data_IF_832088020339
#
_entry.id   IF_832088020339
#
_cell.length_a   1.000
_cell.length_b   1.000
_cell.length_c   1.000
_cell.angle_alpha   90.00
_cell.angle_beta   90.00
_cell.angle_gamma   90.00
#
_symmetry.space_group_name_H-M   'P 1'
#
loop_
_entity.id
_entity.type
_entity.pdbx_description
1 polymer ?
#
# COMPACT_ATOMS: atom_id res chain seq x y z
N UNK A 1 -3.75 4.13 24.01
CA UNK A 1 -3.03 3.50 23.07
C UNK A 1 -1.55 3.51 22.78
N UNK A 2 -0.76 2.48 22.27
CA UNK A 2 0.77 2.40 22.33
C UNK A 2 0.58 2.86 20.84
N UNK A 3 1.72 3.76 20.69
CA UNK A 3 2.27 4.47 19.16
C UNK A 3 3.49 3.32 18.72
N UNK A 4 3.25 2.80 17.66
CA UNK A 4 4.03 2.00 17.30
C UNK A 4 5.35 2.85 16.86
N UNK A 5 6.15 3.32 17.84
CA UNK A 5 7.82 3.94 17.45
C UNK A 5 8.55 3.18 17.11
N UNK A 6 9.67 3.67 16.03
CA UNK A 6 10.99 2.58 15.46
C UNK A 6 12.08 3.72 16.46
N UNK A 7 12.02 2.71 17.93
CA UNK A 7 12.95 3.09 18.57
C UNK A 7 14.30 2.90 18.09
N UNK A 8 14.71 1.78 17.42
CA UNK A 8 16.11 1.00 16.83
C UNK A 8 16.55 2.50 15.64
N UNK A 9 15.75 3.14 14.91
CA UNK A 9 15.99 3.72 13.71
C UNK A 9 17.08 5.28 15.07
N UNK A 10 15.43 5.52 15.99
CA UNK A 10 16.05 6.96 16.56
C UNK A 10 17.21 6.54 17.64
N UNK A 11 17.73 5.80 18.01
CA UNK A 11 18.73 5.38 18.51
C UNK A 11 19.66 4.95 17.76
N UNK A 12 19.97 4.41 16.31
CA UNK A 12 20.80 4.60 15.22
C UNK A 12 21.41 5.75 14.75
N UNK A 13 20.09 6.73 14.43
CA UNK A 13 20.22 8.21 14.20
C UNK A 13 21.25 9.25 15.43
N UNK A 14 20.89 9.11 16.71
CA UNK A 14 21.89 9.45 17.85
C UNK A 14 22.92 9.35 17.95
N UNK A 15 23.29 8.09 17.63
CA UNK A 15 24.67 7.09 17.44
C UNK A 15 25.40 7.62 16.27
N UNK A 16 25.00 8.09 15.35
CA UNK A 16 25.47 8.37 13.78
C UNK A 16 25.99 9.60 14.18
N UNK A 17 25.56 10.49 15.27
CA UNK A 17 25.66 12.05 14.77
C UNK A 17 26.39 12.38 16.67
N UNK A 18 26.70 10.97 17.12
CA UNK A 18 27.72 10.83 18.38
C UNK A 18 27.36 11.74 19.41
N UNK A 19 25.68 11.92 19.24
CA UNK A 19 25.12 12.09 20.24
C UNK A 19 24.35 11.27 21.67
N UNK A 20 23.48 11.96 22.54
CA UNK A 20 22.12 11.49 23.63
C UNK A 20 21.60 12.21 23.40
N UNK A 21 20.34 11.07 24.19
CA UNK A 21 19.12 11.19 24.42
C UNK A 21 18.86 12.69 25.06
N UNK A 22 19.93 12.72 26.24
CA UNK A 22 19.56 14.05 27.09
C UNK A 22 20.30 15.15 26.28
N UNK A 23 20.93 15.31 25.20
CA UNK A 23 21.13 16.21 24.50
C UNK A 23 20.35 16.76 23.42
N UNK A 24 19.57 15.56 22.72
CA UNK A 24 18.38 15.81 22.46
C UNK A 24 17.34 16.70 23.62
N UNK A 25 17.28 15.99 24.65
CA UNK A 25 16.27 16.78 25.69
C UNK A 25 16.32 18.00 25.76
N UNK A 26 17.84 18.66 25.63
CA UNK A 26 18.26 19.47 25.91
C UNK A 26 18.15 20.62 25.09
N UNK A 27 18.09 19.90 23.86
CA UNK A 27 18.32 20.95 22.73
C UNK A 27 16.92 21.76 22.18
N UNK A 28 15.43 19.94 22.38
CA UNK A 28 13.91 20.44 22.51
C UNK A 28 13.77 20.85 23.54
N UNK A 29 14.21 21.88 25.03
CA UNK A 29 13.56 22.10 26.23
C UNK A 29 12.62 22.02 26.71
N UNK A 30 12.94 20.10 26.93
CA UNK A 30 12.04 19.38 27.59
C UNK A 30 12.99 18.31 28.29
N UNK A 31 12.86 17.42 29.54
CA UNK A 31 13.29 16.12 30.39
C UNK A 31 13.41 15.54 29.67
N UNK A 32 14.48 14.56 29.88
CA UNK A 32 15.32 13.52 29.45
C UNK A 32 14.04 11.94 29.62
N UNK A 33 13.57 12.26 30.53
CA UNK A 33 12.49 11.38 30.83
C UNK A 33 11.05 11.40 29.97
N UNK A 34 10.77 12.61 29.67
CA UNK A 34 9.72 13.05 28.18
C UNK A 34 10.49 12.37 27.06
N UNK A 35 11.44 12.17 26.82
CA UNK A 35 12.40 12.18 25.81
C UNK A 35 12.27 10.77 25.48
N UNK A 36 12.34 9.79 26.11
CA UNK A 36 12.43 8.48 26.64
C UNK A 36 10.99 8.05 26.40
N UNK A 37 9.84 8.42 26.89
CA UNK A 37 8.66 8.65 26.86
C UNK A 37 8.05 8.19 25.17
N UNK A 38 8.37 9.19 24.80
CA UNK A 38 8.13 9.53 23.35
C UNK A 38 8.77 8.51 22.05
N UNK A 39 9.81 8.03 22.61
CA UNK A 39 10.75 6.99 21.98
C UNK A 39 9.88 5.30 22.68
N UNK A 40 9.51 5.40 23.43
CA UNK A 40 8.88 4.14 23.80
C UNK A 40 7.24 4.17 23.84
N UNK A 41 7.01 5.46 22.60
CA UNK A 41 5.16 5.46 22.66
C UNK A 41 4.59 5.38 23.58
N UNK A 42 4.57 5.81 24.62
CA UNK A 42 4.18 6.50 25.75
C UNK A 42 3.55 7.63 25.67
N UNK A 43 4.23 8.38 24.76
CA UNK A 43 3.72 10.41 24.69
C UNK A 43 3.74 9.72 23.41
N UNK A 44 3.07 10.76 23.08
CA UNK A 44 2.41 11.39 21.49
C UNK A 44 3.76 12.31 20.92
N UNK A 45 4.17 11.95 20.23
CA UNK A 45 5.47 13.18 19.66
C UNK A 45 4.31 13.97 18.89
N UNK A 46 4.47 16.01 19.10
CA UNK A 46 3.93 16.64 18.76
C UNK A 46 4.63 17.14 17.53
N UNK A 47 3.65 18.13 16.14
CA UNK A 47 4.30 18.36 15.34
C UNK A 47 5.52 19.05 15.36
N UNK A 48 5.43 20.32 16.52
CA UNK A 48 6.65 21.46 16.86
C UNK A 48 7.81 20.78 17.76
N UNK A 49 7.87 19.39 17.81
CA UNK A 49 8.49 18.63 19.03
C UNK A 49 9.63 17.85 18.13
N UNK A 50 8.43 17.12 16.78
CA UNK A 50 8.90 16.70 15.43
C UNK A 50 10.02 17.34 14.84
N UNK A 51 9.66 18.80 14.54
CA UNK A 51 10.74 19.86 13.81
C UNK A 51 12.00 20.17 14.52
N UNK A 52 12.02 19.91 15.85
CA UNK A 52 13.13 20.16 16.75
C UNK A 52 13.89 19.15 16.62
N UNK A 53 13.25 17.80 16.59
CA UNK A 53 13.93 16.70 16.82
C UNK A 53 14.42 16.48 15.22
N UNK A 54 13.90 16.66 14.37
CA UNK A 54 14.28 16.88 12.79
C UNK A 54 15.71 17.57 12.47
N UNK A 55 15.44 18.79 13.33
CA UNK A 55 16.79 20.09 13.01
C UNK A 55 17.49 19.52 13.77
N UNK A 56 17.69 18.45 14.80
CA UNK A 56 18.90 18.41 15.70
C UNK A 56 19.03 17.28 15.40
N UNK A 57 18.97 15.95 14.40
CA UNK A 57 18.97 14.81 13.91
C UNK A 57 19.87 14.89 12.55
N UNK A 58 19.20 16.16 11.91
CA UNK A 58 19.09 16.43 10.10
C UNK A 58 19.06 15.46 9.50
N UNK A 59 17.46 15.05 9.25
CA UNK A 59 16.85 14.46 8.86
C UNK A 59 15.43 15.39 8.65
N UNK A 60 14.73 14.77 7.63
CA UNK A 60 13.61 15.37 7.25
C UNK A 60 12.29 15.23 8.30
N UNK A 61 11.59 16.23 8.70
CA UNK A 61 10.59 16.19 9.75
C UNK A 61 9.51 15.04 9.67
N UNK A 62 9.70 14.48 8.20
CA UNK A 62 8.73 13.49 7.63
C UNK A 62 8.68 12.58 8.41
N UNK A 63 10.18 11.86 7.73
CA UNK A 63 11.00 10.72 8.45
C UNK A 63 10.80 10.47 10.15
N UNK A 64 10.96 11.79 10.91
CA UNK A 64 10.59 11.81 11.97
C UNK A 64 9.26 11.43 12.14
N UNK A 65 8.38 11.80 11.83
CA UNK A 65 7.10 10.94 11.95
C UNK A 65 6.51 10.16 11.26
N UNK A 66 7.31 9.64 10.64
CA UNK A 66 7.14 8.33 9.90
C UNK A 66 7.31 7.38 11.10
N UNK A 67 8.89 7.13 11.77
CA UNK A 67 9.66 6.60 12.56
C UNK A 67 8.87 6.50 14.25
N UNK A 68 8.03 7.77 14.16
CA UNK A 68 7.25 7.88 15.22
C UNK A 68 6.08 7.69 15.44
N UNK A 69 5.89 6.56 14.17
CA UNK A 69 4.06 6.03 14.49
C UNK A 69 3.21 7.29 13.91
N UNK A 70 3.94 8.69 13.52
CA UNK A 70 2.73 9.45 13.29
C UNK A 70 2.44 9.28 11.80
N UNK A 71 0.51 8.55 11.66
CA UNK A 71 0.62 9.10 9.74
C UNK A 71 0.11 10.45 9.50
N UNK A 72 0.94 11.17 8.90
CA UNK A 72 0.83 12.38 8.92
C UNK A 72 0.11 12.21 7.76
N UNK A 73 -1.36 13.14 7.50
CA UNK A 73 -2.61 13.75 6.32
C UNK A 73 -1.46 14.78 5.59
N UNK A 74 -1.06 14.07 4.68
CA UNK A 74 -0.17 14.88 3.34
C UNK A 74 -0.48 16.43 3.85
N UNK A 75 0.33 17.30 4.26
CA UNK A 75 0.46 18.44 4.34
C UNK A 75 -0.58 19.58 2.84
N UNK A 76 -1.28 19.89 3.50
CA UNK A 76 -2.29 21.13 2.61
C UNK A 76 -1.26 22.13 2.19
N UNK A 77 -0.68 21.70 0.28
CA UNK A 77 -0.04 22.98 0.00
C UNK A 77 1.52 22.29 -0.93
N UNK A 78 1.77 21.13 -0.44
CA UNK A 78 2.45 20.27 -1.72
C UNK A 78 1.45 19.54 -2.54
N UNK A 79 1.56 19.67 -3.69
CA UNK A 79 0.55 18.72 -4.45
C UNK A 79 1.26 17.20 -4.38
N UNK A 80 0.89 16.27 -3.87
CA UNK A 80 1.09 14.89 -3.50
C UNK A 80 1.70 14.83 -5.41
N UNK A 81 3.09 14.46 -5.33
CA UNK A 81 3.60 14.34 -6.70
C UNK A 81 2.79 12.98 -7.31
N UNK A 82 2.46 12.77 -8.49
CA UNK A 82 1.75 11.07 -8.90
C UNK A 82 3.03 10.22 -8.74
N UNK A 83 2.32 9.05 -7.68
CA UNK A 83 3.66 7.99 -8.02
C UNK A 83 3.48 7.20 -9.24
N UNK A 84 4.83 7.18 -10.04
CA UNK A 84 4.94 6.48 -11.33
C UNK A 84 4.80 4.81 -11.08
N UNK A 85 4.27 4.50 -11.53
CA UNK A 85 3.56 3.22 -11.06
C UNK A 85 3.55 2.28 -12.43
N UNK A 86 4.79 0.78 -12.67
CA UNK A 86 4.98 0.44 -13.66
C UNK A 86 3.66 -0.98 -14.04
N UNK A 87 3.14 -0.17 -15.46
CA UNK A 87 2.16 -1.08 -16.23
C UNK A 87 2.98 -2.40 -16.11
N UNK A 88 2.03 -4.01 -15.69
CA UNK A 88 2.91 -4.70 -16.10
C UNK A 88 1.68 -5.52 -16.87
N UNK A 89 1.02 -5.46 -17.78
CA UNK A 89 -0.11 -5.99 -18.56
C UNK A 89 -1.19 -5.13 -18.36
N UNK A 90 -2.26 -6.40 -19.14
CA UNK A 90 -3.78 -5.91 -19.92
C UNK A 90 -4.40 -6.98 -19.11
N UNK A 91 -5.83 -6.79 -18.81
CA UNK A 91 -7.13 -7.96 -18.63
C UNK A 91 -7.71 -7.54 -20.34
N UNK A 92 -7.90 -8.72 -20.70
CA UNK A 92 -9.08 -8.86 -21.66
C UNK A 92 -10.81 -8.71 -21.49
N UNK A 93 -11.57 -8.85 -22.43
CA UNK A 93 -12.87 -8.60 -22.37
C UNK A 93 -13.48 -10.16 -21.21
N UNK A 94 -12.74 -11.04 -21.60
CA UNK A 94 -13.06 -11.99 -20.52
C UNK A 94 -12.34 -11.95 -19.28
N UNK A 95 -11.70 -10.72 -18.95
CA UNK A 95 -11.07 -10.63 -17.54
C UNK A 95 -10.39 -11.53 -17.24
N UNK A 96 -9.15 -11.98 -18.14
CA UNK A 96 -8.27 -12.76 -17.90
C UNK A 96 -7.13 -11.64 -17.94
N UNK A 97 -6.36 -11.68 -16.76
CA UNK A 97 -4.89 -10.82 -16.62
C UNK A 97 -4.03 -11.50 -17.51
N UNK A 98 -3.49 -10.47 -18.33
CA UNK A 98 -1.83 -11.27 -19.00
C UNK A 98 -0.97 -9.91 -18.59
N UNK A 99 0.20 -10.87 -17.96
CA UNK A 99 1.42 -10.11 -17.17
C UNK A 99 2.34 -10.68 -18.42
N UNK A 100 3.02 -9.08 -18.45
CA UNK A 100 4.17 -8.93 -19.28
C UNK A 100 5.16 -7.94 -18.70
N UNK A 101 6.80 -7.49 -19.16
CA UNK A 101 7.71 -7.00 -18.43
C UNK A 101 7.39 -6.01 -17.80
N UNK A 102 6.01 -5.49 -18.55
CA UNK A 102 5.88 -3.96 -18.28
C UNK A 102 7.25 -3.24 -18.71
N UNK A 103 7.34 -2.15 -20.01
CA UNK A 103 8.12 -0.69 -19.92
C UNK A 103 7.61 0.34 -19.61
N UNK A 104 6.36 0.64 -19.40
CA UNK A 104 5.54 1.98 -19.60
C UNK A 104 5.29 2.20 -18.13
N UNK A 105 5.40 2.89 -17.63
CA UNK A 105 5.09 3.95 -16.18
C UNK A 105 3.45 4.93 -16.62
N UNK A 106 2.55 4.52 -15.28
CA UNK A 106 1.31 5.43 -15.49
C UNK A 106 1.26 5.69 -13.96
N UNK A 107 0.70 7.33 -14.04
CA UNK A 107 0.65 7.83 -12.96
C UNK A 107 -0.62 6.89 -11.67
N UNK A 108 -0.33 7.01 -10.60
CA UNK A 108 -0.66 6.36 -9.45
C UNK A 108 -1.50 7.86 -8.65
N UNK A 109 -2.08 7.16 -7.46
CA UNK A 109 -2.58 7.73 -6.66
C UNK A 109 -1.58 7.67 -5.22
N UNK A 110 -1.34 9.23 -5.25
CA UNK A 110 -0.51 8.95 -3.60
C UNK A 110 -0.03 8.54 -2.62
N UNK A 111 -1.00 7.94 -2.29
CA UNK A 111 -1.36 7.31 -1.27
C UNK A 111 -1.22 5.49 -1.56
N UNK A 112 -0.87 5.01 -2.78
CA UNK A 112 -0.68 4.16 -2.72
C UNK A 112 0.75 3.08 -2.18
N UNK A 113 0.51 1.86 -2.11
CA UNK A 113 1.79 1.61 -1.36
C UNK A 113 2.97 1.10 -2.47
N UNK A 114 4.06 0.92 -2.16
CA UNK A 114 5.41 1.20 -2.55
C UNK A 114 5.48 0.29 -4.19
N UNK A 115 5.36 -1.31 -3.70
CA UNK A 115 5.07 -2.35 -4.49
C UNK A 115 3.85 -2.54 -5.85
N UNK A 116 3.61 -1.51 -5.65
CA UNK A 116 2.20 -1.42 -6.77
C UNK A 116 2.28 -1.69 -7.88
N UNK A 117 1.62 -2.32 -8.67
CA UNK A 117 1.96 -2.64 -10.01
C UNK A 117 0.61 -2.30 -10.94
N UNK A 118 0.56 -1.93 -12.16
CA UNK A 118 -0.69 -1.33 -12.77
C UNK A 118 -1.32 -2.42 -13.67
N UNK A 119 -2.18 -2.64 -14.15
CA UNK A 119 -2.82 -3.74 -15.40
C UNK A 119 -3.84 -2.33 -16.20
N UNK A 120 -3.86 -2.59 -17.77
CA UNK A 120 -4.89 -1.73 -18.32
C UNK A 120 -5.80 -2.60 -18.86
N UNK A 121 -7.23 -2.16 -18.93
CA UNK A 121 -8.41 -2.92 -18.85
C UNK A 121 -8.31 -2.71 -21.20
N UNK A 122 -8.56 -3.66 -21.68
CA UNK A 122 -8.72 -4.11 -22.98
C UNK A 122 -9.92 -4.32 -23.96
N UNK A 123 -10.67 -4.09 -23.05
CA UNK A 123 -12.38 -4.59 -23.40
C UNK A 123 -13.37 -3.91 -24.68
N UNK A 124 -12.64 -2.74 -25.36
CA UNK A 124 -13.44 -2.07 -26.49
C UNK A 124 -13.78 -3.28 -27.23
N UNK A 125 -15.48 -2.81 -27.68
CA UNK A 125 -16.08 -3.62 -28.75
C UNK A 125 -16.78 -4.70 -28.01
N UNK A 126 -16.62 -4.77 -26.41
CA UNK A 126 -17.43 -6.02 -26.21
C UNK A 126 -18.53 -5.11 -24.76
N UNK A 127 -18.96 -6.49 -24.37
CA UNK A 127 -20.23 -5.84 -23.37
C UNK A 127 -19.52 -5.07 -22.07
N UNK A 128 -18.30 -4.89 -22.12
CA UNK A 128 -17.45 -4.18 -21.04
C UNK A 128 -16.84 -2.91 -21.54
N UNK A 129 -17.17 -2.81 -22.74
CA UNK A 129 -16.35 -1.41 -23.12
C UNK A 129 -16.34 -0.49 -22.29
N UNK A 130 -17.02 -0.08 -21.66
CA UNK A 130 -17.00 0.80 -20.58
C UNK A 130 -15.81 1.19 -19.49
N UNK A 131 -15.15 -0.31 -19.85
CA UNK A 131 -14.17 -0.43 -18.66
C UNK A 131 -12.54 -0.38 -19.49
N UNK A 132 -12.73 0.10 -21.40
CA UNK A 132 -11.73 0.26 -21.84
C UNK A 132 -10.79 1.15 -21.32
N UNK A 133 -9.61 1.18 -21.41
CA UNK A 133 -8.93 1.84 -21.17
C UNK A 133 -8.44 2.09 -19.23
N UNK A 134 -9.19 1.43 -18.69
CA UNK A 134 -9.59 1.61 -17.24
C UNK A 134 -7.84 1.07 -16.96
N UNK A 135 -7.21 2.00 -15.68
CA UNK A 135 -5.70 1.33 -15.20
C UNK A 135 -6.32 0.87 -13.81
N UNK A 136 -6.06 -0.37 -13.48
CA UNK A 136 -6.40 -1.08 -11.85
C UNK A 136 -5.18 -1.19 -11.25
N UNK A 137 -5.15 -1.00 -10.44
CA UNK A 137 -3.49 -0.63 -9.36
C UNK A 137 -3.66 -2.01 -8.04
N UNK A 138 -2.55 -3.16 -8.30
CA UNK A 138 -2.36 -3.78 -7.51
C UNK A 138 -1.06 -4.07 -6.89
N UNK A 139 -1.30 -4.86 -5.73
CA UNK A 139 0.37 -5.51 -5.14
C UNK A 139 0.68 -7.25 -5.16
N UNK A 140 1.35 -7.28 -6.22
CA UNK A 140 1.10 -8.37 -6.68
C UNK A 140 2.21 -9.44 -5.85
N UNK A 141 2.74 -8.57 -4.63
CA UNK A 141 3.71 -9.84 -4.31
C UNK A 141 3.31 -10.48 -2.54
N UNK A 142 2.58 -10.13 -2.62
CA UNK A 142 1.34 -10.84 -1.14
C UNK A 142 0.49 -11.90 -1.70
N UNK A 143 1.19 -13.43 -1.33
CA UNK A 143 0.07 -13.97 -1.24
C UNK A 143 -1.27 -13.92 0.01
N UNK A 144 -2.05 -13.39 -1.01
CA UNK A 144 -2.99 -13.61 0.39
C UNK A 144 -4.19 -14.18 0.01
N UNK A 145 -4.22 -15.02 1.62
CA UNK A 145 -5.38 -15.77 1.37
C UNK A 145 -6.90 -14.89 1.11
N UNK A 146 -7.41 -16.14 0.10
CA UNK A 146 -8.67 -15.64 -0.38
C UNK A 146 -9.89 -15.15 0.46
N UNK A 147 -9.82 -15.58 1.51
CA UNK A 147 -10.54 -15.27 2.83
C UNK A 147 -10.60 -13.53 2.77
N UNK A 148 -9.44 -12.98 3.09
CA UNK A 148 -8.93 -11.72 2.98
C UNK A 148 -9.95 -10.99 1.15
N UNK A 149 -9.55 -11.13 0.86
CA UNK A 149 -10.28 -10.69 -0.43
C UNK A 149 -11.65 -10.74 -0.89
N UNK A 150 -12.39 -12.07 -0.04
CA UNK A 150 -13.91 -12.21 -0.10
C UNK A 150 -14.81 -10.88 -0.35
N UNK A 151 -15.62 -10.48 -1.43
CA UNK A 151 -16.89 -9.19 -1.44
C UNK A 151 -15.37 -8.32 -1.90
N UNK A 152 -14.39 -8.85 -2.34
CA UNK A 152 -14.05 -7.18 -2.67
C UNK A 152 -13.11 -7.58 -4.25
N UNK A 153 -12.95 -6.48 -5.52
CA UNK A 153 -12.12 -7.07 -6.79
C UNK A 153 -10.90 -7.07 -6.13
N UNK A 154 -10.68 -8.57 -7.28
CA UNK A 154 -8.80 -8.93 -7.12
C UNK A 154 -8.20 -9.41 -8.73
N UNK A 155 -7.69 -9.35 -8.22
CA UNK A 155 -6.99 -10.33 -9.42
C UNK A 155 -6.50 -11.87 -8.79
N UNK A 156 -7.23 -12.32 -9.12
CA UNK A 156 -7.11 -14.08 -8.55
C UNK A 156 -6.27 -14.76 -9.80
N UNK A 157 -5.35 -15.50 -8.98
CA UNK A 157 -4.74 -16.89 -10.01
C UNK A 157 -5.39 -18.30 -9.52
N UNK A 158 -6.05 -18.18 -10.78
CA UNK A 158 -6.08 -20.43 -10.38
C UNK A 158 -5.04 -21.05 -10.20
N UNK A 159 -5.65 -22.47 -9.66
CA UNK A 159 -4.87 -23.24 -9.55
C UNK A 159 -3.99 -24.34 -11.20
N UNK A 160 -4.51 -23.59 -12.03
CA UNK A 160 -3.47 -23.60 -13.51
C UNK A 160 -2.87 -22.26 -13.78
N UNK A 161 -2.74 -21.84 -12.96
CA UNK A 161 -2.03 -20.26 -13.21
C UNK A 161 -2.35 -19.44 -14.08
N UNK A 162 -3.95 -19.61 -14.25
CA UNK A 162 -4.72 -18.19 -15.31
C UNK A 162 -5.59 -17.66 -14.44
N UNK A 163 -5.01 -16.02 -14.84
CA UNK A 163 -5.11 -15.02 -13.40
C UNK A 163 -6.94 -14.24 -14.21
N UNK A 164 -7.47 -14.22 -13.25
CA UNK A 164 -8.69 -13.77 -13.68
C UNK A 164 -9.38 -12.30 -12.96
N UNK A 165 -9.99 -11.31 -12.98
CA UNK A 165 -10.50 -10.30 -12.15
C UNK A 165 -12.09 -10.54 -12.10
N UNK A 166 -11.66 -10.38 -10.67
CA UNK A 166 -13.36 -10.47 -10.27
C UNK A 166 -13.43 -10.38 -8.62
N UNK A 167 -14.85 -10.47 -8.20
CA UNK A 167 -14.98 -10.36 -6.89
C UNK A 167 -15.33 -11.29 -5.92
N UNK A 168 -13.96 -11.94 -5.20
CA UNK A 168 -14.38 -13.76 -4.62
C UNK A 168 -15.42 -13.70 -4.05
N UNK A 169 -16.31 -14.93 -3.69
CA UNK A 169 -16.93 -15.42 -2.73
C UNK A 169 -16.76 -16.85 -2.60
N UNK A 170 -17.35 -17.32 -1.46
CA UNK A 170 -17.18 -18.62 -0.71
C UNK A 170 -17.49 -19.59 -2.06
N UNK A 171 -17.04 -20.65 -2.21
CA UNK A 171 -17.56 -21.74 -3.33
C UNK A 171 -18.92 -22.46 -2.65
N UNK A 172 -19.29 -23.54 -3.41
CA UNK A 172 -19.89 -24.30 -2.66
C UNK A 172 -19.06 -25.83 -2.44
N UNK A 173 -18.44 -26.47 -3.09
CA UNK A 173 -16.98 -27.20 -2.84
C UNK A 173 -16.04 -27.02 -1.51
N UNK A 174 -15.93 -27.19 -0.44
CA UNK A 174 -14.86 -27.05 0.47
C UNK A 174 -13.93 -26.93 0.18
N UNK A 175 -13.48 -25.55 0.35
CA UNK A 175 -12.27 -24.59 -0.21
C UNK A 175 -11.66 -23.92 -1.66
N UNK A 176 -13.08 -24.47 -1.96
CA UNK A 176 -13.37 -23.79 -3.57
C UNK A 176 -14.17 -22.41 -3.39
N UNK A 177 -13.89 -21.57 -4.03
CA UNK A 177 -14.31 -19.88 -4.30
C UNK A 177 -15.14 -20.19 -5.82
N UNK A 178 -16.11 -19.27 -5.80
CA UNK A 178 -16.55 -18.25 -7.01
C UNK A 178 -16.16 -17.31 -7.04
N UNK A 179 -16.05 -17.07 -8.52
CA UNK A 179 -15.55 -15.25 -8.69
C UNK A 179 -16.47 -14.78 -9.66
N UNK A 180 -16.90 -13.91 -9.42
CA UNK A 180 -17.90 -13.23 -10.01
C UNK A 180 -17.11 -11.83 -11.01
N UNK A 181 -17.53 -12.52 -12.30
CA UNK A 181 -16.53 -10.97 -12.89
C UNK A 181 -17.25 -9.76 -13.32
N UNK A 182 -16.79 -8.88 -13.57
CA UNK A 182 -16.93 -7.89 -14.10
C UNK A 182 -18.19 -8.29 -15.98
N UNK A 183 -19.82 -6.88 -15.70
CA UNK A 183 -19.99 -7.88 -16.79
C UNK A 183 -20.97 -9.14 -16.03
N UNK A 184 -20.92 -9.71 -15.05
CA UNK A 184 -21.73 -10.77 -14.68
C UNK A 184 -21.41 -12.17 -15.04
N UNK A 185 -20.25 -12.36 -15.41
CA UNK A 185 -19.93 -14.16 -15.70
C UNK A 185 -19.28 -14.78 -14.64
N UNK A 186 -19.67 -15.91 -13.99
CA UNK A 186 -19.59 -16.68 -12.71
C UNK A 186 -18.55 -17.62 -13.29
N UNK A 187 -17.52 -17.63 -12.15
CA UNK A 187 -16.55 -19.07 -12.44
C UNK A 187 -16.54 -19.79 -11.03
N UNK A 188 -17.59 -21.18 -11.20
CA UNK A 188 -17.46 -21.46 -9.84
C UNK A 188 -16.55 -22.66 -9.10
N UNK A 189 -16.59 -22.61 -8.49
CA UNK A 189 -15.80 -23.34 -7.36
C UNK A 189 -14.18 -23.93 -7.99
N UNK A 190 -13.41 -22.59 -8.03
CA UNK A 190 -12.61 -22.41 -8.49
C UNK A 190 -11.34 -22.52 -6.79
N UNK A 191 -10.38 -23.45 -7.44
CA UNK A 191 -9.30 -23.81 -6.66
C UNK A 191 -8.34 -22.12 -6.39
N UNK A 192 -8.19 -21.28 -5.95
CA UNK A 192 -7.30 -20.37 -5.57
C UNK A 192 -6.02 -20.23 -4.85
N UNK A 193 -5.24 -20.38 -6.40
CA UNK A 193 -3.67 -20.02 -6.02
C UNK A 193 -3.29 -19.09 -4.90
N UNK A 194 -3.42 -17.79 -5.49
CA UNK A 194 -3.16 -16.87 -4.86
C UNK A 194 -4.64 -15.29 -5.16
N UNK A 195 -4.77 -14.47 -4.03
CA UNK A 195 -5.27 -13.28 -4.16
C UNK A 195 -4.86 -12.03 -4.49
N UNK A 196 -5.29 -11.38 -4.86
CA UNK A 196 -4.36 -9.76 -5.26
C UNK A 196 -5.73 -8.79 -4.75
N UNK A 197 -6.12 -7.89 -3.67
CA UNK A 197 -7.13 -6.83 -4.11
C UNK A 197 -6.83 -5.83 -4.51
N UNK A 198 -7.75 -5.13 -5.76
CA UNK A 198 -7.25 -4.49 -6.88
C UNK A 198 -7.57 -3.33 -5.38
N UNK A 199 -6.19 -2.23 -5.58
CA UNK A 199 -6.60 -0.93 -4.39
C UNK A 199 -6.76 0.25 -5.23
N UNK A 200 -6.97 0.40 -6.21
CA UNK A 200 -7.25 1.67 -6.94
C UNK A 200 -7.55 1.23 -8.24
N UNK A 201 -8.64 2.03 -8.75
CA UNK A 201 -9.00 2.17 -10.17
C UNK A 201 -9.01 3.48 -10.70
N UNK A 202 -8.36 3.87 -12.13
CA UNK A 202 -8.89 4.49 -12.61
C UNK A 202 -9.36 4.75 -14.19
N UNK A 203 -10.76 5.58 -14.30
CA UNK A 203 -11.10 5.25 -15.70
C UNK A 203 -10.42 5.81 -16.70
#
# INVERSE_FOLDING_TARGET
MKTNVDKDWFTAQLRARKTTQRALAQHMGIDASAVSLLLDGRRRLQLPQAQEMADFLGVDVAEVLAHAGVRIAARPGSAPQPTRVRMVGSVDARMIVRLDKGSVSVEGHPALPVDVVAVRAQTAGSALDFMDGWVLFFQPSRAVAAELVAGRLAIVEDSAGTRHIGTLRRGYADGAHNLLLPGGGLLEDMRVASAAPVLWIRP
#
